data_IF_454978645648
#
_entry.id   IF_454978645648
#
_cell.length_a   1.000
_cell.length_b   1.000
_cell.length_c   1.000
_cell.angle_alpha   90.00
_cell.angle_beta   90.00
_cell.angle_gamma   90.00
#
_symmetry.space_group_name_H-M   'P 1'
#
loop_
_entity.id
_entity.type
_entity.pdbx_description
1 polymer ?
#
# COMPACT_ATOMS: atom_id res chain seq x y z
N UNK A 1 0.65 19.23 -32.54
CA UNK A 1 0.48 18.11 -32.03
C UNK A 1 1.45 17.32 -31.23
N UNK A 2 2.01 17.84 -29.66
CA UNK A 2 2.59 17.16 -28.67
C UNK A 2 2.56 15.92 -28.44
N UNK A 3 3.13 15.45 -28.43
CA UNK A 3 3.23 13.48 -27.74
C UNK A 3 2.80 13.76 -26.54
N UNK A 4 1.87 13.04 -26.30
CA UNK A 4 1.42 13.33 -24.93
C UNK A 4 2.24 11.69 -24.66
N UNK A 5 2.51 10.61 -25.06
CA UNK A 5 3.28 9.56 -24.99
C UNK A 5 4.29 9.63 -24.83
N UNK A 6 5.15 10.14 -24.27
CA UNK A 6 6.61 10.38 -23.98
C UNK A 6 6.65 10.45 -22.23
N UNK A 7 6.54 10.59 -20.73
CA UNK A 7 6.35 10.50 -19.80
C UNK A 7 5.82 9.57 -18.95
N UNK A 8 4.94 8.43 -19.41
CA UNK A 8 4.46 7.58 -18.48
C UNK A 8 5.63 6.59 -18.27
N UNK A 9 7.07 6.82 -17.88
CA UNK A 9 7.87 5.87 -16.89
C UNK A 9 7.21 5.33 -15.84
N UNK A 10 7.00 4.38 -15.67
CA UNK A 10 6.39 3.43 -14.38
C UNK A 10 7.76 3.57 -13.33
N UNK A 11 7.81 4.72 -12.75
CA UNK A 11 8.74 4.60 -11.53
C UNK A 11 9.13 3.45 -11.01
N UNK A 12 9.58 2.37 -11.09
CA UNK A 12 10.15 1.70 -10.34
C UNK A 12 10.82 2.09 -9.06
N UNK A 13 10.01 1.78 -7.76
CA UNK A 13 10.90 2.49 -6.33
C UNK A 13 12.10 1.56 -6.47
N UNK A 14 13.27 1.82 -5.83
CA UNK A 14 14.50 1.36 -5.99
C UNK A 14 14.25 -0.02 -4.41
N UNK A 15 15.09 -0.64 -4.34
CA UNK A 15 14.87 -1.73 -3.16
C UNK A 15 15.13 -1.08 -2.01
N UNK A 16 14.39 -0.61 -0.91
CA UNK A 16 14.40 0.25 0.14
C UNK A 16 13.70 1.54 0.29
N UNK A 17 12.89 1.67 -0.46
CA UNK A 17 11.99 3.35 -0.78
C UNK A 17 10.97 2.95 0.20
N UNK A 18 10.81 3.84 1.35
CA UNK A 18 9.51 4.17 1.74
C UNK A 18 8.73 4.66 0.71
N UNK A 19 7.32 4.34 0.82
CA UNK A 19 6.36 5.22 -0.09
C UNK A 19 5.16 4.90 1.01
N UNK A 20 4.50 6.05 0.97
CA UNK A 20 3.06 5.93 1.81
C UNK A 20 1.92 6.13 1.22
N UNK A 21 0.60 5.16 1.62
CA UNK A 21 0.05 4.52 0.48
C UNK A 21 -1.36 5.84 1.16
N UNK A 22 -1.90 6.15 0.15
CA UNK A 22 -3.37 7.13 0.68
C UNK A 22 -4.34 6.07 -0.29
N UNK A 23 -5.44 5.89 0.21
CA UNK A 23 -6.66 5.62 0.00
C UNK A 23 -7.26 6.19 -1.05
N UNK A 24 -7.34 5.75 -2.61
CA UNK A 24 -7.45 6.75 -3.83
C UNK A 24 -8.93 7.19 -3.43
N UNK A 25 -9.97 6.94 -2.73
CA UNK A 25 -11.42 7.32 -1.95
C UNK A 25 -11.36 8.60 -1.03
N UNK A 26 -10.19 8.78 -0.33
CA UNK A 26 -9.78 9.57 0.70
C UNK A 26 -8.84 10.45 0.24
N UNK A 27 -8.54 10.73 -1.08
CA UNK A 27 -7.52 11.76 -1.26
C UNK A 27 -7.91 12.88 -1.33
N UNK A 28 -9.21 13.59 -1.13
CA UNK A 28 -9.87 14.92 -1.69
C UNK A 28 -10.74 15.10 0.11
N UNK A 29 -10.65 14.15 0.80
CA UNK A 29 -11.01 14.71 1.88
C UNK A 29 -10.49 15.11 3.38
N UNK A 30 -10.86 16.08 4.49
CA UNK A 30 -10.10 16.98 4.91
C UNK A 30 -8.93 16.23 6.12
N UNK A 31 -9.77 15.01 6.35
CA UNK A 31 -8.49 13.93 7.48
C UNK A 31 -8.88 12.77 6.25
N UNK A 32 -7.36 12.90 5.58
CA UNK A 32 -6.96 11.72 4.50
C UNK A 32 -6.59 10.34 5.64
N UNK A 33 -7.67 9.20 5.22
CA UNK A 33 -7.33 8.43 6.44
C UNK A 33 -6.22 7.32 4.96
N UNK A 34 -5.56 6.30 6.03
CA UNK A 34 -4.61 5.77 4.78
C UNK A 34 -5.52 4.05 4.82
N UNK A 35 -4.84 3.19 4.50
CA UNK A 35 -5.38 1.45 4.67
C UNK A 35 -5.01 1.44 5.85
N UNK A 36 -5.80 0.37 6.36
CA UNK A 36 -5.39 -0.37 7.88
C UNK A 36 -4.93 -2.12 7.36
N UNK A 37 -3.83 -2.51 7.79
CA UNK A 37 -3.29 -3.81 7.31
C UNK A 37 -4.25 -4.63 8.06
N UNK A 38 -4.48 -5.93 7.00
CA UNK A 38 -4.89 -6.87 7.75
C UNK A 38 -3.63 -8.27 8.06
N UNK A 39 -3.85 -8.24 9.29
CA UNK A 39 -3.15 -9.53 9.86
C UNK A 39 -3.77 -10.84 10.01
N UNK A 40 -2.75 -11.67 9.43
CA UNK A 40 -2.96 -12.93 9.86
C UNK A 40 -2.22 -13.34 10.55
N UNK A 41 -2.30 -14.64 11.54
CA UNK A 41 -1.37 -15.13 11.94
C UNK A 41 -1.53 -16.65 11.66
N UNK A 42 0.23 -17.30 11.42
CA UNK A 42 0.39 -18.29 10.94
C UNK A 42 1.67 -19.10 12.08
N UNK A 43 2.03 -20.50 11.64
CA UNK A 43 2.82 -21.26 12.75
C UNK A 43 4.34 -19.86 12.80
N UNK A 44 4.78 -19.60 12.14
CA UNK A 44 5.82 -18.73 11.80
C UNK A 44 5.52 -17.09 12.73
N UNK A 45 4.60 -16.82 12.91
CA UNK A 45 3.65 -15.67 13.51
C UNK A 45 2.92 -15.05 12.74
N UNK A 46 2.31 -13.30 12.84
CA UNK A 46 1.87 -12.64 12.24
C UNK A 46 2.39 -12.23 11.31
N UNK A 47 1.80 -11.72 10.24
CA UNK A 47 1.93 -11.51 8.89
C UNK A 47 0.83 -10.40 8.13
N UNK A 48 1.41 -9.21 7.70
CA UNK A 48 0.27 -8.94 7.23
C UNK A 48 -0.14 -9.21 5.47
N UNK A 49 -1.07 -9.45 5.07
CA UNK A 49 -1.95 -10.08 4.39
C UNK A 49 -2.52 -9.26 3.24
N UNK A 50 -2.75 -7.91 3.57
CA UNK A 50 -3.45 -6.98 2.88
C UNK A 50 -3.95 -5.52 4.06
N UNK A 51 -3.98 -4.92 2.89
CA UNK A 51 -3.91 -3.32 3.39
C UNK A 51 -5.85 -3.57 2.62
N UNK A 52 -6.82 -2.81 3.84
CA UNK A 52 -8.09 -3.08 3.33
C UNK A 52 -7.91 -0.93 3.79
N UNK A 53 -8.84 -0.49 3.11
CA UNK A 53 -9.48 0.75 2.98
C UNK A 53 -11.13 0.43 3.63
N UNK A 54 -11.51 0.69 5.07
CA UNK A 54 -12.86 1.10 5.40
C UNK A 54 -13.74 1.92 4.69
N UNK A 55 -13.53 2.66 3.82
CA UNK A 55 -14.51 3.45 3.42
C UNK A 55 -14.89 3.07 1.78
N UNK A 56 -13.90 2.48 1.24
CA UNK A 56 -14.69 2.21 -0.33
C UNK A 56 -13.82 0.56 -0.27
N UNK A 57 -14.18 -0.11 0.80
CA UNK A 57 -13.62 -1.53 1.20
C UNK A 57 -12.46 -2.31 -0.11
N UNK A 58 -11.77 -1.32 -0.88
CA UNK A 58 -10.66 -1.59 -1.41
C UNK A 58 -9.77 -2.42 -0.91
N UNK A 59 -9.33 -3.29 -1.46
CA UNK A 59 -8.28 -4.37 -0.79
C UNK A 59 -7.07 -4.30 -1.77
N UNK A 60 -6.09 -4.22 -0.99
CA UNK A 60 -4.21 -4.50 -1.56
C UNK A 60 -3.83 -5.82 -1.02
N UNK A 61 -3.56 -7.13 -1.86
CA UNK A 61 -3.00 -7.85 -1.55
C UNK A 61 -1.37 -7.87 -1.01
N UNK A 62 -0.69 -7.77 -0.22
CA UNK A 62 0.86 -8.09 -0.18
C UNK A 62 1.24 -9.09 0.05
N UNK A 63 2.32 -9.43 -0.96
CA UNK A 63 3.09 -10.93 -0.93
C UNK A 63 4.26 -10.62 0.08
N UNK A 64 4.27 -11.60 1.00
CA UNK A 64 5.96 -11.27 1.95
C UNK A 64 5.85 -10.36 3.19
N UNK A 65 4.38 -10.22 3.34
CA UNK A 65 4.27 -9.27 4.50
C UNK A 65 4.22 -9.61 6.04
N UNK A 66 6.21 -10.34 5.85
CA UNK A 66 6.37 -10.92 7.20
C UNK A 66 6.49 -9.45 8.13
N UNK A 67 6.58 -9.56 9.30
CA UNK A 67 6.79 -8.62 10.43
C UNK A 67 7.64 -9.06 10.82
N UNK A 68 8.65 -8.25 11.32
CA UNK A 68 9.83 -8.01 11.74
C UNK A 68 10.33 -6.93 12.78
N UNK A 69 9.70 -7.82 13.94
CA UNK A 69 10.47 -7.07 15.54
C UNK A 69 11.85 -6.76 15.60
N UNK A 70 12.71 -5.27 15.85
CA UNK A 70 13.48 -4.95 16.31
C UNK A 70 13.88 -5.48 17.72
N UNK A 71 15.22 -6.30 18.01
CA UNK A 71 14.82 -6.38 19.56
C UNK A 71 15.36 -4.69 20.16
#
# INVERSE_FOLDING_TARGET
MTDLNVHRQKKLTSYGEQNWMLCPCQQDQETPAGFIPAVIHDAAGPFIAALVCPECENEIAINGGRLETRP
#
